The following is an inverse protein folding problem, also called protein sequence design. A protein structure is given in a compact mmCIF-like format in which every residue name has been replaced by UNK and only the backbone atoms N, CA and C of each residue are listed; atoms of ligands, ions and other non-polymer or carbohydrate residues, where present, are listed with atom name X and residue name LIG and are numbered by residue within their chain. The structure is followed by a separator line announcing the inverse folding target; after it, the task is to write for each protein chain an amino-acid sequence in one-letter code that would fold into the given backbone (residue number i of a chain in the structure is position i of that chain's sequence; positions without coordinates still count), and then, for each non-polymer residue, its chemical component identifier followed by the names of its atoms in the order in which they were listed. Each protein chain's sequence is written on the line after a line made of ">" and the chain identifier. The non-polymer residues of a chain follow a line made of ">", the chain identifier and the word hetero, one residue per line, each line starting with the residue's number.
data_IF_777683978394
#
_entry.id   IF_777683978394
#
_cell.length_a   1.000
_cell.length_b   1.000
_cell.length_c   1.000
_cell.angle_alpha   90.00
_cell.angle_beta   90.00
_cell.angle_gamma   90.00
#
_symmetry.space_group_name_H-M   'P 1'
#
loop_
_entity.id
_entity.type
_entity.pdbx_description
1 polymer ?
#
# COMPACT_ATOMS: atom_id res chain seq x y z
N UNK A 1 25.58 8.78 -10.40
CA UNK A 1 25.23 7.20 -9.91
C UNK A 1 24.22 7.09 -9.18
N UNK A 2 22.92 7.07 -10.00
CA UNK A 2 21.49 6.66 -9.52
C UNK A 2 22.02 5.30 -8.99
N UNK A 3 22.13 5.07 -8.18
CA UNK A 3 21.30 3.62 -6.97
C UNK A 3 20.09 3.10 -7.16
N UNK A 4 19.81 2.48 -8.89
CA UNK A 4 18.66 1.66 -8.59
C UNK A 4 18.44 0.94 -7.18
N UNK A 5 17.14 1.77 -6.36
CA UNK A 5 16.82 1.12 -5.53
C UNK A 5 15.64 0.04 -6.02
N UNK A 6 15.98 -1.23 -5.55
CA UNK A 6 15.18 -2.26 -6.50
C UNK A 6 14.06 -2.42 -5.60
N UNK A 7 12.49 -2.02 -6.38
CA UNK A 7 11.22 -1.84 -5.89
C UNK A 7 10.93 -3.44 -5.72
N UNK A 8 11.58 -4.19 -4.48
CA UNK A 8 11.04 -5.08 -3.60
C UNK A 8 9.25 -5.10 -3.31
N UNK A 9 8.61 -5.36 -4.20
CA UNK A 9 7.17 -6.09 -3.69
C UNK A 9 6.67 -6.75 -2.85
N UNK A 10 5.43 -6.41 -2.48
CA UNK A 10 4.70 -7.14 -0.96
C UNK A 10 5.20 -8.89 -1.44
N UNK A 11 4.79 -9.21 -2.56
CA UNK A 11 4.90 -10.75 -3.05
C UNK A 11 6.07 -11.18 -3.19
N UNK A 12 6.90 -10.42 -3.27
CA UNK A 12 8.69 -10.29 -3.27
C UNK A 12 9.31 -11.31 -2.01
N UNK A 13 8.79 -10.04 -0.90
CA UNK A 13 8.91 -10.11 0.47
C UNK A 13 8.24 -11.68 0.87
N UNK A 14 7.36 -11.86 1.06
CA UNK A 14 6.43 -13.24 1.29
C UNK A 14 7.13 -14.19 0.99
N UNK A 15 7.25 -14.72 -0.64
CA UNK A 15 8.47 -15.63 -1.20
C UNK A 15 9.81 -15.72 -0.49
N UNK A 16 9.94 -14.59 0.01
CA UNK A 16 11.67 -14.32 0.70
C UNK A 16 11.54 -15.27 2.05
N UNK A 17 10.13 -14.73 2.82
CA UNK A 17 9.99 -15.73 4.56
C UNK A 17 9.48 -16.76 4.08
N UNK A 18 8.85 -17.11 3.29
CA UNK A 18 8.57 -18.51 2.92
C UNK A 18 9.72 -19.81 2.51
N UNK A 19 10.91 -19.14 1.51
CA UNK A 19 12.21 -19.42 1.66
C UNK A 19 13.09 -19.96 2.53
N UNK A 20 13.28 -18.60 3.64
CA UNK A 20 13.44 -18.66 4.70
C UNK A 20 12.89 -19.72 5.88
N UNK A 21 12.32 -19.66 5.81
CA UNK A 21 11.35 -20.67 6.88
C UNK A 21 11.71 -22.29 6.40
N UNK A 22 11.76 -22.33 5.05
CA UNK A 22 12.10 -23.84 4.60
C UNK A 22 13.81 -24.34 4.25
N UNK A 23 14.54 -22.97 4.83
CA UNK A 23 15.57 -23.27 5.02
C UNK A 23 16.18 -23.63 6.64
N UNK A 24 15.18 -22.87 7.18
CA UNK A 24 15.77 -22.66 9.19
C UNK A 24 14.93 -24.73 9.47
N UNK A 25 13.78 -24.84 8.74
CA UNK A 25 13.16 -25.96 9.19
C UNK A 25 14.01 -27.14 8.54
N UNK A 26 15.07 -27.27 7.63
CA UNK A 26 15.84 -28.35 7.09
C UNK A 26 16.77 -27.98 8.16
N UNK A 27 17.41 -27.42 8.70
CA UNK A 27 18.49 -27.40 10.13
C UNK A 27 18.21 -27.75 11.38
N UNK A 28 18.11 -29.19 11.34
CA UNK A 28 17.76 -29.90 12.57
C UNK A 28 18.87 -29.64 13.66
N UNK A 29 17.81 -28.93 14.49
CA UNK A 29 17.69 -28.53 16.24
C UNK A 29 18.44 -28.50 17.07
N UNK A 30 20.05 -28.41 16.42
CA UNK A 30 21.55 -28.40 17.12
C UNK A 30 21.94 -27.19 17.92
N UNK A 31 21.76 -26.15 17.16
CA UNK A 31 22.27 -24.69 17.87
C UNK A 31 21.26 -23.58 17.28
N UNK A 32 20.83 -23.35 18.67
CA UNK A 32 19.80 -22.10 18.71
C UNK A 32 20.35 -21.18 17.72
N UNK A 33 19.51 -20.85 16.73
CA UNK A 33 19.94 -20.11 15.29
C UNK A 33 19.70 -18.50 15.49
N UNK A 34 20.62 -18.34 16.56
CA UNK A 34 20.65 -16.54 17.11
C UNK A 34 21.03 -15.94 16.18
N UNK A 35 21.25 -16.35 14.48
CA UNK A 35 21.86 -15.51 13.59
C UNK A 35 21.05 -15.67 12.93
N UNK A 36 19.00 -15.84 12.81
CA UNK A 36 18.52 -15.72 11.88
C UNK A 36 17.49 -14.86 12.34
N UNK A 37 17.51 -15.09 13.87
CA UNK A 37 15.78 -14.18 13.87
C UNK A 37 15.92 -12.49 13.66
N UNK A 38 17.19 -11.82 13.67
CA UNK A 38 17.20 -11.11 13.15
C UNK A 38 16.66 -10.70 11.60
N UNK A 39 16.74 -11.70 10.75
CA UNK A 39 16.29 -11.56 9.26
C UNK A 39 15.08 -11.42 9.33
N UNK A 40 14.30 -12.62 10.32
CA UNK A 40 13.39 -12.75 10.29
C UNK A 40 12.58 -11.49 10.46
N UNK A 41 12.73 -11.01 11.88
CA UNK A 41 12.75 -9.45 12.50
C UNK A 41 12.92 -8.61 11.05
N UNK A 42 13.82 -8.60 10.77
CA UNK A 42 14.00 -7.43 9.57
C UNK A 42 12.78 -7.59 8.43
N UNK A 43 12.50 -8.71 8.10
CA UNK A 43 11.48 -9.45 7.04
C UNK A 43 10.31 -9.39 7.63
N UNK A 44 9.82 -9.54 8.77
CA UNK A 44 8.44 -8.72 9.12
C UNK A 44 8.24 -7.29 9.18
N UNK A 45 9.49 -6.42 9.84
CA UNK A 45 9.21 -5.00 9.78
C UNK A 45 8.88 -4.51 8.19
N UNK A 46 9.80 -4.98 7.23
CA UNK A 46 9.65 -4.84 5.94
C UNK A 46 8.33 -5.11 5.25
N UNK A 47 7.80 -5.86 5.51
CA UNK A 47 6.76 -6.50 5.37
C UNK A 47 5.51 -5.28 5.45
N UNK A 48 5.42 -5.09 6.78
CA UNK A 48 4.36 -4.52 7.60
C UNK A 48 4.62 -3.20 6.90
N UNK A 49 5.99 -2.23 6.27
CA UNK A 49 6.00 -1.05 5.63
C UNK A 49 5.72 -0.99 4.73
N UNK A 50 6.02 -1.83 3.24
CA UNK A 50 5.98 -2.20 2.28
C UNK A 50 3.83 -2.36 2.25
N UNK A 51 3.52 -3.22 3.66
CA UNK A 51 2.02 -3.46 3.09
C UNK A 51 0.75 -1.98 3.25
N UNK A 52 1.63 -1.17 4.56
CA UNK A 52 1.01 0.17 4.51
C UNK A 52 1.52 1.31 3.69
N UNK A 53 2.75 1.11 2.83
CA UNK A 53 2.54 1.57 1.67
C UNK A 53 1.64 1.44 0.73
N UNK A 54 1.70 0.16 0.15
CA UNK A 54 0.54 -0.43 -0.93
C UNK A 54 -0.59 0.04 -0.44
N UNK A 55 -1.03 -0.13 0.92
CA UNK A 55 -2.40 0.29 1.31
C UNK A 55 -2.89 1.97 1.22
N UNK A 56 -1.73 2.65 1.82
CA UNK A 56 -1.65 3.92 1.54
C UNK A 56 -1.97 4.47 -0.41
N UNK A 57 -0.58 3.72 -1.15
CA UNK A 57 -1.39 3.94 -2.34
C UNK A 57 -2.47 3.73 -2.94
N UNK A 58 -2.91 2.66 -2.46
CA UNK A 58 -4.79 2.20 -2.63
C UNK A 58 -5.53 3.43 -2.54
N UNK A 59 -5.49 3.68 -1.18
CA UNK A 59 -6.41 4.48 -0.68
C UNK A 59 -5.92 6.13 -1.57
N UNK A 60 -5.07 6.06 -1.83
CA UNK A 60 -4.65 7.69 -2.23
C UNK A 60 -5.30 7.21 -3.83
N UNK A 61 -4.88 6.21 -4.78
CA UNK A 61 -5.53 5.94 -6.12
C UNK A 61 -6.88 6.22 -5.95
N UNK A 62 -7.73 4.88 -5.20
CA UNK A 62 -9.35 5.14 -4.94
C UNK A 62 -9.54 6.98 -4.48
N UNK A 63 -9.05 7.60 -3.79
CA UNK A 63 -9.32 8.83 -3.42
C UNK A 63 -9.11 9.93 -4.88
N UNK A 64 -7.90 9.87 -5.57
CA UNK A 64 -7.94 10.48 -6.77
C UNK A 64 -8.28 10.28 -8.46
N UNK A 65 -9.29 8.61 -8.54
CA UNK A 65 -10.27 8.25 -8.72
C UNK A 65 -11.87 9.08 -8.37
N UNK A 66 -12.02 9.21 -7.66
CA UNK A 66 -12.90 9.79 -6.93
C UNK A 66 -13.34 11.14 -7.15
N UNK A 67 -11.73 12.30 -6.91
CA UNK A 67 -11.79 13.78 -7.57
C UNK A 67 -11.94 13.61 -9.02
N UNK A 68 -11.25 12.31 -9.57
CA UNK A 68 -11.97 13.14 -11.12
C UNK A 68 -12.73 12.97 -11.64
N UNK A 69 -13.55 11.61 -11.43
CA UNK A 69 -14.58 11.52 -11.27
C UNK A 69 -15.68 12.58 -11.01
N UNK A 70 -15.18 13.43 -9.36
CA UNK A 70 -16.20 14.47 -8.99
C UNK A 70 -16.31 15.80 -10.07
N UNK A 71 -15.22 16.07 -10.45
CA UNK A 71 -14.83 17.28 -11.35
C UNK A 71 -15.32 17.24 -12.59
N UNK A 72 -15.40 15.30 -13.44
CA UNK A 72 -16.33 15.78 -14.67
C UNK A 72 -17.64 15.34 -14.13
N UNK A 73 -18.13 15.16 -13.17
CA UNK A 73 -19.90 15.49 -12.85
C UNK A 73 -20.08 16.92 -12.82
N UNK A 74 -19.44 17.86 -11.87
CA UNK A 74 -19.14 18.76 -11.83
C UNK A 74 -19.12 20.24 -13.38
N UNK A 75 -18.15 19.63 -13.95
CA UNK A 75 -17.89 20.10 -15.43
C UNK A 75 -19.61 19.98 -16.37
N UNK A 76 -19.93 18.48 -16.03
CA UNK A 76 -21.31 18.29 -16.72
C UNK A 76 -22.99 18.85 -16.08
N UNK A 77 -22.15 19.72 -15.00
CA UNK A 77 -23.18 20.44 -14.44
C UNK A 77 -24.38 19.98 -13.80
N UNK A 78 -24.20 18.75 -12.71
CA UNK A 78 -24.67 18.35 -11.57
C UNK A 78 -24.65 19.20 -10.59
N UNK A 79 -25.27 18.85 -9.35
CA UNK A 79 -25.25 19.64 -8.14
C UNK A 79 -24.18 18.84 -7.22
N UNK A 80 -23.42 19.59 -6.71
CA UNK A 80 -22.26 19.67 -5.41
C UNK A 80 -23.23 18.59 -4.34
N UNK A 81 -24.35 18.99 -4.03
CA UNK A 81 -24.85 17.75 -3.32
C UNK A 81 -25.57 16.17 -3.38
N UNK A 82 -25.44 16.08 -5.16
CA UNK A 82 -26.06 15.06 -5.60
C UNK A 82 -24.76 14.61 -6.20
N UNK A 83 -23.68 14.89 -6.60
CA UNK A 83 -22.35 14.31 -6.77
C UNK A 83 -21.67 14.01 -5.03
N UNK A 84 -21.85 14.56 -4.41
CA UNK A 84 -21.30 14.22 -2.36
C UNK A 84 -22.16 12.96 -2.28
N UNK A 85 -23.61 12.43 -2.60
CA UNK A 85 -24.48 11.60 -2.08
C UNK A 85 -23.72 10.42 -3.19
N UNK A 86 -23.40 10.54 -4.28
CA UNK A 86 -23.04 9.24 -4.89
C UNK A 86 -21.42 8.85 -5.50
N UNK A 87 -20.82 10.17 -4.57
CA UNK A 87 -18.74 9.74 -4.67
C UNK A 87 -18.63 9.64 -3.02
N UNK A 88 -19.34 10.11 -1.97
CA UNK A 88 -19.11 9.30 -1.01
C UNK A 88 -18.45 10.74 -0.29
N UNK A 89 -18.02 11.74 -1.46
CA UNK A 89 -17.28 12.85 -1.20
C UNK A 89 -17.69 14.11 -0.14
N UNK A 90 -17.39 14.71 1.10
CA UNK A 90 -17.60 16.01 1.82
C UNK A 90 -17.58 16.84 0.26
N UNK A 91 -19.10 17.57 0.89
CA UNK A 91 -19.39 18.73 -0.50
C UNK A 91 -18.42 19.66 -0.06
N UNK A 92 -17.37 20.00 1.10
CA UNK A 92 -16.76 20.95 1.15
C UNK A 92 -15.29 20.96 0.39
N UNK A 93 -15.02 19.28 0.25
CA UNK A 93 -13.76 19.01 -0.46
C UNK A 93 -14.32 19.27 -2.31
N UNK A 94 -15.69 19.12 -2.68
CA UNK A 94 -16.26 19.33 -3.95
C UNK A 94 -15.88 20.74 -4.03
N UNK A 95 -16.28 21.58 -3.50
CA UNK A 95 -16.75 22.79 -3.65
C UNK A 95 -14.76 23.71 -3.81
N UNK A 96 -14.03 22.93 -3.20
CA UNK A 96 -12.48 23.39 -3.49
C UNK A 96 -12.68 22.78 -5.05
N UNK A 97 -12.87 21.63 -6.04
CA UNK A 97 -12.95 21.62 -6.65
C UNK A 97 -13.61 22.90 -7.84
N UNK A 98 -14.93 23.56 -8.15
CA UNK A 98 -15.22 24.53 -8.84
C UNK A 98 -14.63 25.79 -8.77
N UNK A 99 -13.74 26.41 -7.79
CA UNK A 99 -12.48 26.88 -7.58
C UNK A 99 -11.56 26.71 -8.95
#
# INVERSE_FOLDING_TARGET
>A
METKKSKITLKEVMGMDLAIRKVIKNFDKKEINTDLWWKDSYVYESTNIINDAEKRGEERGKREKSLEIANRLLLMGLKVEEISDVIGLPVNELYNLKA
#
